data_IF_930937624509
#
_entry.id   IF_930937624509
#
_cell.length_a   1.000
_cell.length_b   1.000
_cell.length_c   1.000
_cell.angle_alpha   90.00
_cell.angle_beta   90.00
_cell.angle_gamma   90.00
#
_symmetry.space_group_name_H-M   'P 1'
#
loop_
_entity.id
_entity.type
_entity.pdbx_description
1 polymer ?
#
# COMPACT_ATOMS: atom_id res chain seq x y z
N UNK A 1 14.77 -1.93 14.48
CA UNK A 1 13.78 -3.04 15.71
C UNK A 1 12.90 -3.67 14.39
N UNK A 2 12.58 -5.02 15.09
CA UNK A 2 11.68 -5.23 14.15
C UNK A 2 9.94 -6.01 15.22
N UNK A 3 9.34 -5.18 14.12
CA UNK A 3 7.91 -5.57 14.90
C UNK A 3 7.01 -6.77 13.97
N UNK A 4 7.36 -8.33 14.65
CA UNK A 4 6.91 -8.93 13.93
C UNK A 4 5.40 -9.37 14.12
N UNK A 5 4.98 -10.21 13.53
CA UNK A 5 3.56 -10.64 13.98
C UNK A 5 2.49 -11.12 12.51
N UNK A 6 1.47 -11.58 12.98
CA UNK A 6 0.59 -12.59 11.94
C UNK A 6 -0.33 -11.12 11.35
N UNK A 7 -1.23 -11.43 10.17
CA UNK A 7 -1.58 -10.54 9.77
C UNK A 7 -2.84 -10.15 10.73
N UNK A 8 -3.22 -8.90 10.26
CA UNK A 8 -4.45 -7.87 10.74
C UNK A 8 -3.67 -8.15 12.72
N UNK A 9 -2.77 -8.23 13.28
CA UNK A 9 -2.74 -7.80 14.45
C UNK A 9 -1.75 -6.14 14.92
N UNK A 10 -1.83 -5.41 14.31
CA UNK A 10 -1.95 -4.27 14.58
C UNK A 10 -0.64 -3.37 14.01
N UNK A 11 0.84 -4.11 13.75
CA UNK A 11 1.21 -3.87 13.31
C UNK A 11 2.17 -2.63 13.09
N UNK A 12 1.48 -2.11 11.90
CA UNK A 12 1.66 -0.86 10.70
C UNK A 12 1.12 -0.04 11.83
N UNK A 13 0.04 0.35 12.66
CA UNK A 13 -0.59 1.21 13.59
C UNK A 13 0.28 1.46 14.70
N UNK A 14 0.61 0.33 15.33
CA UNK A 14 1.45 0.15 16.56
C UNK A 14 2.60 1.60 16.27
N UNK A 15 3.02 1.04 14.89
CA UNK A 15 4.41 1.27 14.72
C UNK A 15 4.05 3.37 14.07
N UNK A 16 2.86 3.17 14.13
CA UNK A 16 2.76 4.69 13.29
C UNK A 16 2.48 5.07 14.40
N UNK A 17 1.55 4.99 15.49
CA UNK A 17 1.23 5.42 16.98
C UNK A 17 2.40 5.43 17.57
N UNK A 18 3.37 4.76 17.57
CA UNK A 18 4.85 5.03 18.44
C UNK A 18 5.43 6.19 17.92
N UNK A 19 5.11 6.45 16.06
CA UNK A 19 5.68 7.70 15.23
C UNK A 19 5.12 8.86 15.72
N UNK A 20 3.91 9.27 16.47
CA UNK A 20 3.09 10.04 16.56
C UNK A 20 3.16 10.80 17.99
N UNK A 21 3.55 9.68 19.27
CA UNK A 21 3.90 9.68 20.68
C UNK A 21 5.16 10.54 20.71
N UNK A 22 6.24 10.32 19.84
CA UNK A 22 7.27 10.44 19.81
C UNK A 22 7.63 11.28 19.23
N UNK A 23 7.03 12.15 18.20
CA UNK A 23 6.91 13.71 17.54
C UNK A 23 8.10 14.68 17.87
N UNK A 24 8.46 14.66 19.39
CA UNK A 24 9.21 15.48 20.19
C UNK A 24 10.43 15.02 20.12
N UNK A 25 10.70 13.66 20.27
CA UNK A 25 11.99 12.79 20.01
C UNK A 25 12.37 12.86 18.87
N UNK A 26 11.78 12.62 18.01
CA UNK A 26 12.60 12.64 16.73
C UNK A 26 12.16 13.54 15.50
N UNK A 27 13.28 14.51 16.66
CA UNK A 27 12.84 16.80 15.99
C UNK A 27 13.59 16.50 14.36
N UNK A 28 14.86 15.28 14.40
CA UNK A 28 15.19 15.25 13.41
C UNK A 28 14.35 14.83 11.74
N UNK A 29 13.02 14.14 12.25
CA UNK A 29 12.11 13.70 11.09
C UNK A 29 11.65 12.64 11.28
N UNK A 30 10.36 12.51 10.57
CA UNK A 30 9.99 10.50 10.44
C UNK A 30 9.67 10.70 9.57
N UNK A 31 9.87 9.17 8.77
CA UNK A 31 9.92 8.74 7.20
C UNK A 31 9.47 7.52 7.68
N UNK A 32 8.12 7.23 6.85
CA UNK A 32 7.47 5.98 6.12
C UNK A 32 7.53 5.60 5.09
N UNK A 33 8.25 4.41 4.73
CA UNK A 33 8.26 3.42 3.45
C UNK A 33 7.89 2.61 3.43
N UNK A 34 6.88 2.66 2.44
CA UNK A 34 6.47 1.18 2.37
C UNK A 34 7.19 0.21 1.41
N UNK A 35 7.62 -0.73 1.99
CA UNK A 35 8.74 -1.67 1.98
C UNK A 35 7.90 -3.14 1.27
N UNK A 36 6.71 -3.50 0.55
CA UNK A 36 6.51 -4.31 0.03
C UNK A 36 6.56 -4.41 -1.52
N UNK A 37 7.43 -3.02 -1.98
CA UNK A 37 7.79 -2.73 -3.29
C UNK A 37 9.00 -3.00 -3.61
N UNK A 38 10.02 -3.52 -2.89
CA UNK A 38 11.20 -3.98 -2.70
C UNK A 38 11.85 -2.43 -2.98
N UNK A 39 13.59 -2.20 -3.05
CA UNK A 39 14.62 -1.71 -3.03
C UNK A 39 14.06 -0.18 -3.68
N UNK A 40 13.82 -0.54 -4.98
CA UNK A 40 13.69 0.48 -6.25
C UNK A 40 12.68 1.90 -5.65
N UNK A 41 11.62 0.62 -5.56
CA UNK A 41 10.16 2.01 -4.91
C UNK A 41 10.47 2.56 -3.59
N UNK A 42 11.26 2.12 -2.74
CA UNK A 42 11.93 2.41 -1.05
C UNK A 42 12.73 3.47 -1.91
N UNK A 43 13.86 3.66 -2.28
CA UNK A 43 14.86 3.99 -2.68
C UNK A 43 14.23 5.90 -3.34
N UNK A 44 13.15 5.36 -4.33
CA UNK A 44 12.12 6.21 -4.73
C UNK A 44 11.79 7.26 -4.26
N UNK A 45 10.76 6.03 -3.16
CA UNK A 45 10.05 7.12 -2.06
C UNK A 45 10.99 8.22 -0.86
N UNK A 46 12.13 7.50 -0.76
CA UNK A 46 12.98 8.53 0.33
C UNK A 46 13.54 9.48 -0.53
N UNK A 47 14.18 9.64 -1.70
CA UNK A 47 14.63 10.31 -2.21
C UNK A 47 13.31 11.23 -2.84
N UNK A 48 11.77 11.25 -3.38
CA UNK A 48 11.22 11.75 -3.52
C UNK A 48 10.89 12.82 -2.10
N UNK A 49 11.01 11.79 -0.82
CA UNK A 49 10.67 12.58 0.45
C UNK A 49 11.66 13.80 0.84
N UNK A 50 12.85 13.53 0.31
CA UNK A 50 13.82 14.03 0.52
C UNK A 50 14.06 15.37 -0.13
N UNK A 51 13.92 15.52 -1.26
CA UNK A 51 13.69 16.79 -2.36
C UNK A 51 12.61 17.76 -2.05
N UNK A 52 11.18 16.94 -1.47
CA UNK A 52 10.49 17.68 -0.97
C UNK A 52 10.51 18.44 0.53
N UNK A 53 11.06 18.02 1.15
CA UNK A 53 11.25 18.61 2.74
C UNK A 53 12.89 19.64 2.92
N UNK A 54 13.84 18.79 1.92
CA UNK A 54 14.82 19.67 1.71
C UNK A 54 15.42 20.08 0.66
N UNK A 55 14.73 20.71 -0.38
CA UNK A 55 14.75 21.85 -1.48
C UNK A 55 16.06 22.23 -1.58
N UNK A 56 16.72 22.80 -0.56
CA UNK A 56 18.13 23.35 -0.93
C UNK A 56 19.06 22.46 -0.77
N UNK A 57 19.16 21.21 -1.01
CA UNK A 57 20.02 20.26 -1.10
C UNK A 57 20.05 19.42 -2.34
N UNK A 58 21.15 20.15 -3.48
CA UNK A 58 20.59 19.79 -5.18
C UNK A 58 21.23 17.95 -5.24
N UNK A 59 20.37 17.12 -5.03
CA UNK A 59 20.75 15.89 -6.03
C UNK A 59 20.37 15.45 -7.08
N UNK A 60 21.58 15.00 -7.65
CA UNK A 60 20.86 14.77 -8.69
C UNK A 60 20.33 13.95 -9.83
N UNK A 61 20.05 14.35 -10.82
CA UNK A 61 18.68 14.26 -11.64
C UNK A 61 19.31 13.01 -12.62
N UNK A 62 20.48 12.89 -12.93
CA UNK A 62 20.51 11.96 -13.91
C UNK A 62 21.26 10.30 -12.69
N UNK A 63 21.44 10.59 -11.84
CA UNK A 63 21.25 9.09 -10.71
C UNK A 63 20.37 8.35 -10.63
N UNK A 64 20.15 7.17 -10.63
CA UNK A 64 19.15 6.00 -10.60
C UNK A 64 18.90 6.35 -8.56
N UNK A 65 17.71 6.37 -8.56
CA UNK A 65 17.35 6.34 -7.44
C UNK A 65 17.59 5.47 -5.92
N UNK A 66 17.98 4.29 -6.45
CA UNK A 66 19.05 3.53 -5.76
C UNK A 66 20.13 3.92 -5.47
N UNK A 67 20.49 4.53 -5.61
CA UNK A 67 22.38 5.23 -5.74
C UNK A 67 22.44 6.33 -5.30
N UNK A 68 21.13 7.64 -4.55
CA UNK A 68 20.95 8.79 -4.04
C UNK A 68 20.97 8.51 -2.08
N UNK A 69 20.39 7.26 -1.59
CA UNK A 69 19.86 6.88 -0.47
C UNK A 69 21.70 7.38 0.36
N UNK A 70 22.60 6.96 0.00
CA UNK A 70 23.85 7.55 0.72
C UNK A 70 24.09 9.08 0.67
N UNK A 71 23.74 9.82 0.19
CA UNK A 71 23.93 11.16 -0.29
C UNK A 71 22.55 11.89 0.46
N UNK A 72 21.56 11.52 0.72
CA UNK A 72 20.23 11.73 1.14
C UNK A 72 20.62 11.58 2.96
N UNK A 73 21.37 10.56 3.66
CA UNK A 73 22.19 10.88 4.55
C UNK A 73 22.95 11.55 4.91
N UNK A 74 24.17 11.36 4.09
CA UNK A 74 24.97 12.54 4.88
C UNK A 74 24.92 13.98 4.22
N UNK A 75 23.57 14.36 3.52
CA UNK A 75 23.24 15.67 3.48
C UNK A 75 21.96 16.26 4.38
N UNK A 76 21.29 14.96 4.84
CA UNK A 76 20.38 15.41 6.11
C UNK A 76 20.88 16.44 6.76
N UNK A 77 19.85 17.10 7.13
CA UNK A 77 20.25 18.51 7.82
C UNK A 77 20.63 18.11 9.68
N UNK A 78 21.33 18.83 10.27
CA UNK A 78 22.33 18.59 10.93
C UNK A 78 22.53 19.82 12.27
N UNK A 79 21.76 20.62 12.17
CA UNK A 79 21.62 21.88 12.83
C UNK A 79 22.10 22.10 14.09
N UNK A 80 22.11 20.54 14.86
CA UNK A 80 21.88 20.77 16.46
C UNK A 80 23.03 20.04 16.39
N UNK A 81 24.36 19.88 17.82
CA UNK A 81 25.19 19.37 18.21
C UNK A 81 24.68 18.61 19.74
N UNK A 82 24.47 17.26 20.04
CA UNK A 82 24.72 16.26 18.92
C UNK A 82 23.40 16.47 18.05
N UNK A 83 23.36 16.10 16.60
CA UNK A 83 22.31 16.16 15.98
C UNK A 83 21.07 15.27 16.31
N UNK A 84 19.72 15.68 15.83
CA UNK A 84 18.47 15.34 16.41
C UNK A 84 18.15 13.98 15.45
N UNK A 85 17.69 12.80 16.38
CA UNK A 85 17.44 11.52 16.32
C UNK A 85 16.08 11.83 14.86
N UNK A 86 16.22 10.93 13.93
CA UNK A 86 15.44 10.51 13.16
C UNK A 86 15.04 9.32 12.90
N UNK A 87 13.41 9.06 12.87
CA UNK A 87 12.86 7.61 12.53
C UNK A 87 12.67 6.94 11.26
N UNK A 88 13.08 6.43 10.80
CA UNK A 88 13.08 5.57 9.62
C UNK A 88 12.08 4.22 9.74
N UNK A 89 10.38 4.55 9.32
CA UNK A 89 9.73 3.63 9.37
C UNK A 89 9.61 2.29 8.00
N UNK A 90 10.13 1.22 7.97
CA UNK A 90 10.03 0.03 7.06
C UNK A 90 8.37 -0.19 7.08
N UNK A 91 7.39 -0.08 6.48
CA UNK A 91 6.21 -0.41 6.47
C UNK A 91 5.85 -1.68 5.79
N UNK A 92 5.67 -3.11 6.34
CA UNK A 92 5.41 -4.54 5.66
C UNK A 92 6.13 -4.91 4.61
N UNK A 93 7.60 -5.00 5.42
CA UNK A 93 9.04 -5.77 4.48
C UNK A 93 8.68 -7.45 4.31
N UNK A 94 8.84 -7.45 2.81
CA UNK A 94 8.71 -9.11 2.77
C UNK A 94 10.01 -9.17 3.29
N UNK A 95 10.39 -10.65 3.66
CA UNK A 95 10.95 -12.05 3.94
C UNK A 95 12.44 -11.89 3.89
N UNK A 96 13.17 -12.74 4.50
CA UNK A 96 14.44 -12.82 5.16
C UNK A 96 15.38 -12.45 3.63
N UNK A 97 15.06 -13.20 3.10
CA UNK A 97 16.12 -13.65 1.64
C UNK A 97 15.89 -11.99 1.19
N UNK A 98 14.64 -11.21 0.50
CA UNK A 98 14.94 -10.03 -0.42
C UNK A 98 14.84 -9.26 0.90
N UNK A 99 14.20 -8.84 2.01
CA UNK A 99 13.97 -7.99 2.71
C UNK A 99 15.34 -7.23 3.32
N UNK A 100 16.26 -8.62 3.89
CA UNK A 100 17.58 -7.68 4.40
C UNK A 100 18.50 -7.25 3.04
N UNK A 101 18.36 -8.05 2.21
CA UNK A 101 19.85 -7.60 0.86
C UNK A 101 18.66 -5.95 0.72
N UNK A 102 17.82 -5.56 0.65
CA UNK A 102 17.03 -4.27 0.24
C UNK A 102 17.66 -3.16 1.64
N UNK A 103 17.25 -3.96 2.90
CA UNK A 103 17.35 -3.01 4.01
C UNK A 103 19.35 -2.38 3.90
N UNK A 104 20.13 -3.50 3.56
CA UNK A 104 21.49 -3.41 3.65
C UNK A 104 21.74 -2.18 2.61
N UNK A 105 21.26 -2.48 1.40
CA UNK A 105 21.47 -1.61 0.35
C UNK A 105 21.15 0.05 0.73
N UNK A 106 19.95 0.09 1.43
CA UNK A 106 19.08 1.43 1.48
C UNK A 106 19.62 1.88 2.41
N UNK A 107 19.97 1.14 3.79
CA UNK A 107 20.31 2.25 4.86
C UNK A 107 22.41 2.06 4.84
N UNK A 108 22.97 1.68 3.45
CA UNK A 108 24.53 2.02 3.22
C UNK A 108 24.88 2.93 3.76
N UNK A 109 25.68 3.29 5.06
CA UNK A 109 26.06 4.21 5.55
C UNK A 109 25.81 5.21 6.67
N UNK A 110 24.68 4.50 7.08
CA UNK A 110 23.40 5.37 7.77
C UNK A 110 23.91 5.61 9.18
N UNK A 111 23.56 6.89 9.29
CA UNK A 111 24.33 8.05 10.45
C UNK A 111 23.87 7.46 11.76
N UNK A 112 24.46 6.89 13.32
CA UNK A 112 23.39 6.27 14.23
C UNK A 112 22.56 6.97 14.67
N UNK A 113 22.34 8.23 14.20
CA UNK A 113 20.84 9.10 14.60
C UNK A 113 19.67 8.49 14.09
N UNK A 114 20.02 8.00 13.26
CA UNK A 114 18.75 7.49 12.34
C UNK A 114 18.52 6.62 12.95
N UNK A 115 17.21 6.13 13.35
CA UNK A 115 16.54 4.91 14.51
C UNK A 115 15.68 4.10 12.75
N UNK A 116 15.46 2.67 13.14
CA UNK A 116 15.07 1.98 12.02
C UNK A 116 13.35 1.42 12.70
N UNK A 117 12.70 1.48 12.30
CA UNK A 117 11.41 0.63 12.96
C UNK A 117 11.07 -0.36 12.11
N UNK A 118 11.02 -1.44 11.80
CA UNK A 118 10.61 -2.68 10.42
C UNK A 118 9.29 -3.50 11.02
N UNK A 119 8.29 -3.19 10.15
CA UNK A 119 7.11 -3.97 10.41
C UNK A 119 7.02 -5.24 9.49
N UNK A 120 7.05 -6.67 10.03
CA UNK A 120 7.20 -7.39 8.83
C UNK A 120 6.27 -8.56 9.28
N UNK A 121 5.65 -9.55 8.64
CA UNK A 121 5.15 -10.54 9.01
C UNK A 121 5.77 -12.14 9.53
N UNK A 122 7.38 -11.84 8.77
CA UNK A 122 8.05 -13.17 8.87
C UNK A 122 9.18 -12.67 10.11
N UNK A 123 9.63 -14.13 10.54
CA UNK A 123 10.46 -14.12 11.21
C UNK A 123 12.22 -13.07 11.00
N UNK A 124 12.48 -12.23 12.10
CA UNK A 124 13.74 -11.78 11.88
C UNK A 124 14.71 -12.17 11.93
N UNK A 125 15.68 -11.59 11.14
CA UNK A 125 17.13 -11.84 11.06
C UNK A 125 17.44 -12.34 12.43
N UNK A 126 18.63 -13.12 12.45
CA UNK A 126 19.61 -13.49 13.90
C UNK A 126 19.96 -12.29 14.03
N UNK A 127 20.10 -11.86 15.60
CA UNK A 127 20.74 -10.81 15.96
C UNK A 127 19.97 -9.57 16.17
N UNK A 128 18.85 -9.16 15.34
CA UNK A 128 18.23 -8.53 15.38
C UNK A 128 17.20 -8.03 16.91
N UNK A 129 17.06 -6.98 17.11
CA UNK A 129 15.89 -6.74 18.26
C UNK A 129 14.73 -6.35 17.66
N UNK A 130 13.90 -7.43 18.62
CA UNK A 130 12.93 -7.70 18.16
C UNK A 130 11.14 -7.92 19.04
N UNK A 131 10.76 -7.05 18.45
CA UNK A 131 9.23 -7.49 19.16
C UNK A 131 8.44 -8.25 18.33
N UNK A 132 7.98 -9.24 19.35
CA UNK A 132 6.89 -10.11 18.24
C UNK A 132 5.47 -9.63 18.63
N UNK A 133 4.74 -9.49 18.21
CA UNK A 133 3.26 -9.02 18.24
C UNK A 133 2.23 -10.05 18.04
N UNK A 134 1.77 -10.37 18.95
CA UNK A 134 0.96 -11.98 19.71
C UNK A 134 -0.70 -11.04 19.48
N UNK A 135 -1.62 -11.80 19.88
CA UNK A 135 -3.01 -11.65 19.73
C UNK A 135 -3.47 -10.53 20.76
N UNK A 136 -4.44 -9.51 20.85
CA UNK A 136 -4.63 -8.70 22.39
C UNK A 136 -5.12 -9.77 23.44
N UNK A 137 -4.91 -9.35 24.64
CA UNK A 137 -5.93 -9.82 25.52
C UNK A 137 -6.76 -9.47 25.53
N UNK A 138 -7.81 -10.17 25.94
CA UNK A 138 -9.42 -10.59 25.84
C UNK A 138 -9.65 -8.62 26.65
N UNK A 139 -9.52 -8.63 27.83
CA UNK A 139 -10.13 -7.13 28.28
C UNK A 139 -9.67 -6.16 27.46
N UNK A 140 -8.36 -6.39 26.47
CA UNK A 140 -7.82 -4.81 25.63
C UNK A 140 -9.40 -5.18 24.20
N UNK A 141 -9.87 -6.80 23.93
CA UNK A 141 -10.35 -6.70 22.74
C UNK A 141 -11.49 -6.54 22.87
N UNK A 142 -12.22 -6.72 24.41
CA UNK A 142 -13.77 -5.91 24.76
C UNK A 142 -13.83 -4.48 24.55
N UNK A 143 -12.43 -3.91 25.19
CA UNK A 143 -12.31 -2.86 24.97
C UNK A 143 -12.15 -1.93 23.60
N UNK A 144 -11.66 -2.81 22.52
CA UNK A 144 -11.46 -2.16 21.24
C UNK A 144 -12.56 -2.64 20.47
N UNK A 145 -13.86 -3.59 20.56
CA UNK A 145 -14.62 -3.95 20.07
C UNK A 145 -16.02 -2.83 21.19
N UNK A 146 -15.88 -2.27 21.78
CA UNK A 146 -16.72 -1.45 22.85
C UNK A 146 -16.58 0.08 21.84
N UNK A 147 -15.05 0.60 22.12
CA UNK A 147 -14.64 1.47 21.15
C UNK A 147 -14.82 1.71 19.90
N UNK A 148 -14.99 0.53 19.11
CA UNK A 148 -15.33 0.56 18.14
C UNK A 148 -17.13 0.27 17.38
N UNK A 149 -17.74 -0.02 18.28
CA UNK A 149 -19.07 0.25 18.59
C UNK A 149 -20.04 1.31 18.77
N UNK A 150 -19.30 2.69 18.95
CA UNK A 150 -19.62 3.70 18.84
C UNK A 150 -19.90 4.20 20.04
N UNK A 151 -20.97 5.22 20.63
CA UNK A 151 -21.10 5.96 21.66
C UNK A 151 -21.93 4.96 23.04
N UNK A 152 -22.49 4.23 22.14
CA UNK A 152 -23.13 2.74 23.10
C UNK A 152 -22.46 1.45 23.44
N UNK A 153 -21.45 1.27 22.29
CA UNK A 153 -20.44 0.39 22.10
C UNK A 153 -20.41 -0.35 23.69
N UNK A 154 -19.79 0.55 25.02
CA UNK A 154 -19.07 -0.19 25.89
C UNK A 154 -20.95 -0.69 26.76
N UNK A 155 -21.62 0.25 26.81
CA UNK A 155 -22.90 -0.36 27.35
C UNK A 155 -23.61 -1.68 26.99
N UNK A 156 -23.17 -2.15 25.32
CA UNK A 156 -23.84 -3.10 24.42
C UNK A 156 -22.49 -4.35 24.77
N UNK A 157 -21.41 -4.25 25.20
CA UNK A 157 -20.42 -5.04 25.80
C UNK A 157 -20.83 -5.34 26.77
N UNK A 158 -21.67 -4.73 27.58
CA UNK A 158 -22.11 -4.60 28.93
C UNK A 158 -23.05 -5.35 29.57
N UNK A 159 -23.95 -5.41 28.52
CA UNK A 159 -25.29 -5.75 28.17
C UNK A 159 -25.58 -6.98 28.03
N UNK A 160 -24.57 -7.55 26.90
CA UNK A 160 -24.49 -8.92 25.87
C UNK A 160 -22.96 -9.53 26.33
N UNK A 161 -22.69 -9.07 27.64
CA UNK A 161 -21.36 -9.84 27.96
C UNK A 161 -20.82 -11.28 27.59
N UNK A 162 -21.85 -12.21 27.30
CA UNK A 162 -21.04 -13.36 27.12
C UNK A 162 -20.89 -13.69 25.80
N UNK A 163 -21.91 -12.87 24.86
CA UNK A 163 -21.75 -13.30 23.77
C UNK A 163 -20.27 -11.91 23.27
N UNK A 164 -20.50 -10.79 23.49
CA UNK A 164 -18.88 -10.41 23.20
C UNK A 164 -18.06 -11.04 23.73
N UNK A 165 -17.48 -11.76 24.69
CA UNK A 165 -16.48 -12.83 25.19
C UNK A 165 -16.36 -13.71 23.89
N UNK A 166 -17.09 -14.25 23.74
CA UNK A 166 -17.24 -15.24 22.54
C UNK A 166 -17.21 -14.56 21.27
N UNK A 167 -18.03 -13.53 20.92
CA UNK A 167 -17.25 -12.88 19.66
C UNK A 167 -15.99 -12.55 19.83
N UNK A 168 -15.12 -11.97 20.73
CA UNK A 168 -13.86 -11.69 20.77
C UNK A 168 -13.10 -12.75 20.48
N UNK A 169 -13.33 -13.96 20.96
CA UNK A 169 -12.34 -15.22 21.09
C UNK A 169 -12.74 -15.56 19.28
N UNK A 170 -14.02 -15.73 19.04
CA UNK A 170 -14.11 -15.92 17.49
C UNK A 170 -12.98 -15.67 16.72
N UNK A 171 -13.05 -13.77 16.99
CA UNK A 171 -12.49 -12.87 16.18
C UNK A 171 -10.91 -13.42 16.00
N UNK A 172 -10.56 -14.03 17.46
CA UNK A 172 -9.21 -14.56 17.43
C UNK A 172 -8.11 -13.20 18.25
N UNK A 173 -8.98 -12.80 19.08
CA UNK A 173 -8.81 -11.52 19.93
C UNK A 173 -7.65 -10.39 18.62
N UNK A 174 -8.24 -10.34 17.29
CA UNK A 174 -7.48 -9.74 16.47
C UNK A 174 -7.83 -7.98 16.05
N UNK A 175 -6.85 -7.33 16.53
CA UNK A 175 -7.41 -6.10 16.22
C UNK A 175 -8.48 -5.77 15.02
N UNK A 176 -7.74 -6.64 13.90
CA UNK A 176 -8.51 -6.14 12.69
C UNK A 176 -9.76 -6.42 12.82
N UNK A 177 -10.16 -7.83 12.94
CA UNK A 177 -11.66 -8.57 12.99
C UNK A 177 -12.10 -7.51 13.86
N UNK A 178 -12.15 -7.27 15.19
CA UNK A 178 -12.47 -6.48 16.16
C UNK A 178 -13.14 -4.94 15.37
N UNK A 179 -12.59 -4.43 15.13
CA UNK A 179 -12.42 -3.21 13.97
C UNK A 179 -13.84 -3.39 13.17
N UNK A 180 -13.46 -4.28 12.16
CA UNK A 180 -14.78 -4.26 11.47
C UNK A 180 -15.86 -4.79 11.86
N UNK A 181 -15.69 -5.74 13.42
CA UNK A 181 -17.37 -5.87 13.58
C UNK A 181 -17.60 -4.65 14.46
N UNK A 182 -16.52 -4.19 15.13
CA UNK A 182 -16.79 -2.71 15.59
C UNK A 182 -17.80 -1.69 14.89
N UNK A 183 -16.77 -1.52 14.21
CA UNK A 183 -17.77 -0.85 12.89
C UNK A 183 -19.25 -1.10 12.21
N UNK A 184 -19.25 -2.27 12.22
CA UNK A 184 -20.33 -2.99 11.77
C UNK A 184 -21.22 -2.75 12.54
N UNK A 185 -21.02 -2.73 14.51
CA UNK A 185 -22.11 -2.45 15.31
C UNK A 185 -22.43 -1.37 15.31
N UNK A 186 -21.12 -0.25 14.98
CA UNK A 186 -21.87 1.22 15.42
C UNK A 186 -22.37 1.73 14.21
N UNK A 187 -22.21 1.10 12.82
CA UNK A 187 -23.42 1.25 11.94
C UNK A 187 -24.86 0.87 12.14
N UNK A 188 -24.91 0.06 12.55
CA UNK A 188 -26.26 -0.63 12.98
C UNK A 188 -26.48 -1.06 14.99
N UNK A 189 -27.43 0.47 15.16
CA UNK A 189 -27.43 0.40 16.63
C UNK A 189 -28.59 -0.86 17.07
N UNK A 190 -29.50 -1.46 16.35
CA UNK A 190 -30.31 -2.38 16.59
C UNK A 190 -29.75 -3.98 16.77
N UNK A 191 -28.20 -4.00 15.88
CA UNK A 191 -27.90 -5.11 15.66
C UNK A 191 -27.11 -5.57 17.35
N UNK A 192 -27.42 -7.02 17.86
CA UNK A 192 -27.27 -7.24 18.95
C UNK A 192 -25.95 -7.87 18.76
N UNK A 193 -25.21 -8.28 19.42
CA UNK A 193 -23.58 -8.97 19.87
C UNK A 193 -23.94 -10.18 19.39
N UNK A 194 -24.99 -11.14 19.89
CA UNK A 194 -25.04 -12.71 19.38
C UNK A 194 -25.95 -12.81 18.10
N UNK A 195 -26.54 -11.82 17.73
CA UNK A 195 -27.10 -11.74 16.64
C UNK A 195 -25.64 -11.77 15.37
N UNK A 196 -24.76 -10.72 15.56
CA UNK A 196 -23.72 -10.93 14.76
C UNK A 196 -22.35 -11.91 15.15
N UNK A 197 -22.52 -12.19 16.28
CA UNK A 197 -22.08 -14.12 17.01
C UNK A 197 -21.94 -15.04 15.78
N UNK A 198 -23.46 -15.17 15.63
CA UNK A 198 -24.42 -15.84 14.63
C UNK A 198 -23.90 -15.75 13.02
N UNK A 199 -23.96 -14.88 12.62
CA UNK A 199 -23.74 -14.25 11.40
C UNK A 199 -21.83 -14.54 11.03
N UNK A 200 -20.97 -14.08 12.34
CA UNK A 200 -19.66 -14.49 12.00
C UNK A 200 -19.71 -16.11 11.94
N UNK A 201 -20.06 -17.11 12.92
CA UNK A 201 -19.93 -18.46 13.03
C UNK A 201 -20.81 -19.07 11.57
N UNK A 202 -21.62 -18.48 10.83
CA UNK A 202 -22.09 -19.00 9.74
C UNK A 202 -20.72 -18.92 9.03
N UNK A 203 -19.96 -17.98 8.61
CA UNK A 203 -19.17 -17.61 7.41
C UNK A 203 -17.53 -18.93 7.80
N UNK A 204 -18.04 -19.42 8.86
CA UNK A 204 -16.54 -19.99 8.80
C UNK A 204 -15.92 -21.03 8.00
N UNK A 205 -17.39 -21.67 7.21
CA UNK A 205 -17.02 -23.06 6.28
C UNK A 205 -16.42 -21.85 4.53
N UNK A 206 -16.84 -20.40 4.50
CA UNK A 206 -16.73 -19.83 3.42
C UNK A 206 -15.53 -19.29 3.73
N UNK A 207 -15.38 -18.79 5.02
CA UNK A 207 -13.78 -18.08 4.97
C UNK A 207 -12.31 -19.13 5.08
N UNK A 208 -12.83 -20.79 5.37
CA UNK A 208 -11.54 -21.57 5.14
C UNK A 208 -11.96 -22.05 3.39
N UNK A 209 -12.65 -21.77 2.87
CA UNK A 209 -12.45 -22.09 1.39
C UNK A 209 -11.93 -20.87 0.68
N UNK A 210 -12.43 -19.30 1.21
CA UNK A 210 -11.70 -18.22 0.65
C UNK A 210 -10.37 -18.42 0.76
N UNK A 211 -9.68 -18.82 2.20
CA UNK A 211 -8.59 -18.35 2.58
C UNK A 211 -7.33 -19.56 1.82
N UNK A 212 -8.11 -20.83 1.77
CA UNK A 212 -6.99 -22.01 0.77
C UNK A 212 -7.12 -21.35 -1.01
N UNK A 213 -8.02 -21.04 -1.06
CA UNK A 213 -7.90 -20.07 -2.37
C UNK A 213 -6.96 -19.08 -2.61
N UNK A 214 -7.02 -18.12 -1.71
CA UNK A 214 -6.19 -16.97 -1.38
C UNK A 214 -4.79 -17.30 0.18
N UNK A 215 -4.09 -18.05 -0.09
CA UNK A 215 -3.22 -17.75 1.14
C UNK A 215 -2.62 -16.56 1.73
N UNK A 216 -2.48 -15.80 0.48
CA UNK A 216 -1.73 -14.37 0.98
C UNK A 216 -2.64 -13.51 2.05
N UNK A 217 -4.05 -14.06 2.03
CA UNK A 217 -4.82 -13.31 3.43
C UNK A 217 -4.32 -13.71 4.56
N UNK A 218 -3.61 -14.65 5.01
CA UNK A 218 -2.31 -14.84 6.02
C UNK A 218 -3.04 -14.04 7.51
N UNK A 219 -4.58 -14.44 7.94
CA UNK A 219 -4.87 -14.04 8.92
C UNK A 219 -5.69 -15.73 9.90
N UNK A 220 -5.32 -16.02 10.99
CA UNK A 220 -5.55 -17.95 11.40
C UNK A 220 -7.22 -18.11 11.74
N UNK A 221 -7.61 -16.39 12.12
CA UNK A 221 -9.35 -17.16 12.22
C UNK A 221 -9.78 -15.79 12.42
N UNK A 222 -10.83 -15.68 11.89
CA UNK A 222 -12.02 -14.30 12.60
C UNK A 222 -11.91 -13.14 11.70
N UNK A 223 -10.61 -12.98 11.19
CA UNK A 223 -10.65 -11.44 9.96
C UNK A 223 -11.13 -11.50 8.66
N UNK A 224 -11.49 -12.90 8.25
CA UNK A 224 -11.80 -13.20 7.00
C UNK A 224 -13.71 -13.39 7.23
N UNK A 225 -13.46 -14.25 8.22
CA UNK A 225 -15.31 -14.02 8.44
C UNK A 225 -15.50 -12.65 8.66
N UNK A 226 -14.98 -12.07 9.80
CA UNK A 226 -15.36 -10.62 9.83
C UNK A 226 -15.78 -9.45 8.40
N UNK A 227 -14.57 -9.79 7.39
CA UNK A 227 -14.66 -9.10 6.30
C UNK A 227 -16.14 -9.50 5.07
N UNK A 228 -16.62 -10.84 5.31
CA UNK A 228 -17.42 -11.71 4.62
C UNK A 228 -18.76 -10.80 5.27
N UNK A 229 -18.85 -10.75 6.50
CA UNK A 229 -20.04 -10.46 6.81
C UNK A 229 -20.18 -9.19 7.10
N UNK A 230 -19.45 -8.24 6.95
CA UNK A 230 -19.07 -7.12 6.90
C UNK A 230 -19.51 -6.12 5.24
N UNK A 231 -18.95 -7.24 4.41
CA UNK A 231 -19.27 -7.02 2.55
C UNK A 231 -20.79 -7.58 2.22
N UNK A 232 -21.00 -8.32 2.90
CA UNK A 232 -22.27 -8.85 2.48
C UNK A 232 -23.76 -7.78 2.28
N UNK A 233 -23.76 -6.80 3.55
CA UNK A 233 -25.00 -5.93 3.19
C UNK A 233 -24.46 -4.46 2.67
N UNK A 234 -23.20 -4.59 2.28
CA UNK A 234 -22.58 -3.27 1.30
C UNK A 234 -23.49 -3.18 0.02
N UNK A 235 -23.71 -1.81 -0.29
CA UNK A 235 -24.67 -1.27 -1.46
C UNK A 235 -24.02 -2.02 -2.47
N UNK A 236 -24.72 -1.94 -3.76
CA UNK A 236 -24.17 -2.77 -4.95
C UNK A 236 -22.80 -1.22 -5.71
N UNK A 237 -23.40 -0.33 -5.24
CA UNK A 237 -22.50 0.96 -5.30
C UNK A 237 -20.93 0.59 -4.97
N UNK A 238 -21.00 0.31 -3.68
CA UNK A 238 -19.91 0.21 -2.34
C UNK A 238 -19.14 -1.16 -2.99
N UNK A 239 -19.83 -1.93 -3.39
CA UNK A 239 -18.95 -3.26 -4.24
C UNK A 239 -18.69 -2.70 -5.50
N UNK A 240 -19.06 -1.85 -6.09
CA UNK A 240 -18.63 -1.21 -7.52
C UNK A 240 -17.42 -1.36 -7.64
N UNK A 241 -16.32 -1.39 -8.87
CA UNK A 241 -15.11 -1.35 -9.14
C UNK A 241 -15.05 -0.45 -10.07
N UNK A 242 -14.12 0.55 -10.02
CA UNK A 242 -14.18 1.50 -11.59
C UNK A 242 -12.11 1.23 -11.80
N UNK A 243 -12.53 0.87 -13.26
CA UNK A 243 -10.99 0.41 -13.68
C UNK A 243 -10.82 1.70 -14.92
N UNK A 244 -9.86 2.02 -14.25
CA UNK A 244 -9.10 3.27 -15.34
C UNK A 244 -8.15 2.45 -16.30
N UNK A 245 -8.36 2.45 -18.07
CA UNK A 245 -7.86 1.62 -18.52
C UNK A 245 -7.43 2.38 -19.96
N UNK A 246 -6.05 2.11 -20.91
CA UNK A 246 -6.35 2.34 -22.48
C UNK A 246 -6.66 1.95 -23.13
N UNK A 247 -6.78 2.98 -24.61
CA UNK A 247 -7.48 2.17 -25.05
C UNK A 247 -7.29 1.29 -26.16
N UNK A 248 -6.38 0.42 -25.68
CA UNK A 248 -5.88 -0.76 -26.50
C UNK A 248 -6.99 -1.93 -26.98
N UNK A 249 -6.96 -2.49 -27.77
CA UNK A 249 -7.95 -3.08 -28.85
C UNK A 249 -8.78 -3.91 -28.31
N UNK A 250 -7.66 -5.07 -27.22
CA UNK A 250 -7.51 -6.10 -26.68
C UNK A 250 -8.73 -5.36 -25.57
N UNK A 251 -8.80 -5.00 -24.49
CA UNK A 251 -10.01 -4.59 -23.97
C UNK A 251 -11.01 -4.35 -24.37
N UNK A 252 -11.39 -4.57 -25.83
CA UNK A 252 -12.55 -4.02 -26.77
C UNK A 252 -13.10 -5.49 -26.93
N UNK A 253 -12.12 -6.54 -27.26
CA UNK A 253 -12.67 -8.05 -27.38
C UNK A 253 -13.53 -8.45 -27.32
N UNK A 254 -14.24 -9.42 -27.89
CA UNK A 254 -15.87 -9.87 -27.79
C UNK A 254 -15.24 -10.27 -26.00
N UNK A 255 -14.71 -11.20 -26.00
CA UNK A 255 -14.44 -12.24 -24.29
C UNK A 255 -14.39 -10.90 -23.61
N UNK A 256 -13.54 -10.21 -23.41
CA UNK A 256 -13.43 -9.08 -22.68
C UNK A 256 -14.28 -8.38 -22.04
N UNK A 257 -15.40 -8.06 -23.41
CA UNK A 257 -17.10 -7.12 -23.39
C UNK A 257 -17.76 -8.43 -22.83
N UNK A 258 -17.84 -9.18 -22.99
CA UNK A 258 -18.77 -10.63 -22.62
C UNK A 258 -18.45 -10.58 -21.15
N UNK A 259 -17.07 -11.27 -20.88
CA UNK A 259 -16.77 -11.14 -19.70
C UNK A 259 -17.52 -10.12 -18.31
N UNK A 260 -17.08 -8.88 -19.03
CA UNK A 260 -17.87 -7.47 -18.57
C UNK A 260 -19.09 -7.28 -17.94
N UNK A 261 -19.39 -7.59 -19.44
CA UNK A 261 -21.18 -7.74 -19.29
C UNK A 261 -21.88 -8.55 -17.81
N UNK A 262 -21.19 -9.90 -18.13
CA UNK A 262 -21.66 -10.96 -16.67
C UNK A 262 -21.20 -10.40 -15.17
N UNK A 263 -20.29 -9.14 -15.25
CA UNK A 263 -19.63 -8.52 -13.62
C UNK A 263 -20.37 -7.07 -14.05
N UNK A 264 -20.97 -6.32 -13.76
CA UNK A 264 -21.91 -5.90 -13.75
C UNK A 264 -21.06 -4.21 -12.64
N UNK A 265 -20.58 -5.64 -11.73
CA UNK A 265 -19.88 -4.66 -10.82
C UNK A 265 -18.10 -3.45 -11.35
N UNK A 266 -17.80 -4.50 -12.58
CA UNK A 266 -16.97 -3.18 -13.05
C UNK A 266 -16.91 -2.64 -14.09
N UNK A 267 -16.93 -1.31 -13.47
CA UNK A 267 -16.87 0.11 -14.77
C UNK A 267 -15.76 0.49 -15.47
N UNK A 268 -15.27 0.49 -16.43
CA UNK A 268 -14.81 0.31 -17.64
C UNK A 268 -14.60 1.97 -17.73
N UNK A 269 -13.71 2.85 -17.54
CA UNK A 269 -13.39 4.09 -17.84
C UNK A 269 -12.11 3.90 -18.80
N UNK A 270 -12.01 4.44 -19.99
CA UNK A 270 -10.84 4.99 -21.06
C UNK A 270 -10.59 5.65 -20.91
N UNK A 271 -9.07 5.88 -20.45
CA UNK A 271 -8.47 7.28 -20.83
C UNK A 271 -9.15 8.13 -22.44
N UNK A 272 -9.36 9.48 -22.38
CA UNK A 272 -9.18 10.13 -23.26
C UNK A 272 -8.19 9.65 -25.01
N UNK A 273 -9.02 9.53 -26.21
CA UNK A 273 -8.59 9.63 -26.87
C UNK A 273 -6.90 10.70 -27.24
N UNK A 274 -5.97 10.58 -27.82
CA UNK A 274 -4.65 11.00 -27.88
C UNK A 274 -4.44 11.83 -26.50
N UNK A 275 -4.56 11.00 -25.48
CA UNK A 275 -4.21 11.25 -24.05
C UNK A 275 -2.67 9.81 -23.89
N UNK A 276 -2.16 10.11 -24.89
CA UNK A 276 -1.03 9.08 -24.75
C UNK A 276 0.19 9.22 -23.57
N UNK A 277 -0.16 10.35 -22.89
CA UNK A 277 0.62 10.96 -21.90
C UNK A 277 0.59 10.65 -20.16
N UNK A 278 -1.23 9.91 -20.61
CA UNK A 278 -2.02 9.80 -19.23
C UNK A 278 -1.51 7.85 -18.79
N UNK A 279 -1.25 8.15 -20.56
CA UNK A 279 -0.57 6.15 -20.84
C UNK A 279 0.42 5.51 -20.34
N UNK A 280 1.09 5.46 -19.43
CA UNK A 280 2.41 5.21 -18.74
C UNK A 280 2.94 4.09 -19.43
N UNK A 281 1.97 2.90 -19.92
CA UNK A 281 2.59 2.00 -20.72
C UNK A 281 3.13 2.34 -22.29
N UNK A 282 2.50 3.40 -22.68
CA UNK A 282 2.57 4.27 -24.07
C UNK A 282 4.60 4.79 -23.68
N UNK A 283 4.64 5.57 -22.53
CA UNK A 283 6.01 6.01 -22.19
C UNK A 283 6.94 4.67 -22.19
N UNK A 284 6.96 4.01 -21.68
CA UNK A 284 7.78 2.39 -21.64
C UNK A 284 7.74 2.09 -23.24
N UNK A 285 6.96 2.03 -24.46
CA UNK A 285 6.85 1.71 -25.41
C UNK A 285 7.97 2.69 -26.00
N UNK A 286 7.92 3.98 -25.71
CA UNK A 286 8.32 5.03 -26.35
C UNK A 286 10.10 4.72 -26.32
N UNK A 287 10.28 4.37 -24.77
CA UNK A 287 11.84 4.16 -23.95
C UNK A 287 12.06 3.13 -24.88
N UNK A 288 12.13 1.93 -24.70
CA UNK A 288 12.50 0.58 -25.73
C UNK A 288 12.75 0.64 -26.83
N UNK A 289 11.75 1.28 -28.17
CA UNK A 289 11.73 1.83 -29.21
C UNK A 289 12.78 2.79 -29.46
N UNK A 290 13.19 3.77 -28.07
CA UNK A 290 14.66 4.59 -28.84
C UNK A 290 15.55 4.00 -28.11
N UNK A 291 15.78 3.65 -27.37
CA UNK A 291 17.18 3.28 -26.37
C UNK A 291 17.48 1.63 -26.98
N UNK A 292 16.18 0.49 -27.34
CA UNK A 292 16.87 -0.81 -28.42
C UNK A 292 16.40 -0.91 -29.76
N UNK A 293 14.85 -0.82 -29.90
CA UNK A 293 14.52 -1.25 -31.06
C UNK A 293 15.10 -0.58 -32.45
N UNK A 294 15.36 0.79 -32.20
CA UNK A 294 15.72 1.57 -33.41
C UNK A 294 17.51 1.73 -33.53
N UNK A 295 17.92 1.28 -32.41
CA UNK A 295 19.12 1.03 -32.39
C UNK A 295 19.62 -0.10 -32.65
N UNK A 296 19.34 -0.83 -32.55
CA UNK A 296 18.84 -2.35 -32.88
C UNK A 296 18.79 -2.31 -34.25
N UNK A 297 19.88 -4.23 -35.23
CA UNK A 297 19.87 -4.34 -36.22
C UNK A 297 19.51 -5.99 -36.01
N UNK A 298 18.07 -7.03 -35.97
CA UNK A 298 17.90 -8.03 -35.88
C UNK A 298 17.74 -9.15 -37.02
N UNK A 299 18.49 -9.99 -36.89
CA UNK A 299 18.68 -11.31 -37.90
C UNK A 299 17.49 -12.35 -38.02
N UNK A 300 16.54 -12.29 -36.61
CA UNK A 300 15.42 -13.34 -36.80
C UNK A 300 14.56 -12.71 -35.30
N UNK A 301 13.57 -13.39 -35.61
CA UNK A 301 12.63 -12.79 -34.90
C UNK A 301 12.74 -13.33 -33.03
N UNK A 302 13.28 -14.25 -33.27
CA UNK A 302 13.82 -15.28 -31.75
C UNK A 302 15.01 -14.30 -31.13
N UNK A 303 15.84 -13.40 -32.16
CA UNK A 303 17.03 -12.61 -31.51
C UNK A 303 16.06 -11.39 -30.66
N UNK A 304 15.33 -10.79 -31.80
CA UNK A 304 14.32 -9.53 -30.97
C UNK A 304 13.71 -10.29 -29.97
N UNK A 305 13.04 -11.22 -29.94
CA UNK A 305 12.58 -11.37 -28.54
C UNK A 305 13.80 -11.49 -27.18
N UNK A 306 14.06 -12.40 -27.62
CA UNK A 306 15.83 -12.20 -25.92
C UNK A 306 16.22 -10.87 -25.95
N UNK A 307 16.23 -9.85 -27.06
CA UNK A 307 16.91 -8.63 -26.74
C UNK A 307 15.81 -7.88 -25.71
N UNK A 308 14.30 -7.90 -26.21
CA UNK A 308 13.59 -7.49 -25.47
C UNK A 308 13.57 -7.72 -24.04
N UNK A 309 14.18 -8.96 -23.76
CA UNK A 309 13.93 -9.80 -22.52
C UNK A 309 14.87 -9.10 -21.68
N UNK A 310 16.07 -9.38 -22.36
CA UNK A 310 17.25 -8.77 -21.81
C UNK A 310 16.92 -7.23 -21.55
N UNK A 311 16.59 -6.44 -22.51
CA UNK A 311 16.17 -5.33 -21.65
C UNK A 311 14.83 -4.90 -20.45
N UNK A 312 14.13 -5.70 -20.97
CA UNK A 312 13.21 -5.53 -19.87
C UNK A 312 13.81 -6.20 -18.13
N UNK A 313 14.61 -6.81 -18.78
CA UNK A 313 15.21 -7.77 -17.26
C UNK A 313 16.46 -6.87 -16.53
N UNK A 314 16.68 -5.88 -18.17
CA UNK A 314 18.06 -4.79 -16.90
C UNK A 314 16.77 -3.70 -16.72
N UNK A 315 15.81 -2.83 -17.48
CA UNK A 315 15.10 -2.16 -17.07
C UNK A 315 15.06 -2.25 -15.78
N UNK A 316 14.15 -3.13 -15.45
CA UNK A 316 13.24 -3.54 -14.27
C UNK A 316 13.93 -3.58 -13.06
N UNK A 317 15.81 -3.23 -13.36
CA UNK A 317 16.97 -3.97 -12.00
C UNK A 317 16.55 -2.44 -11.24
N UNK A 318 16.49 -1.41 -11.76
CA UNK A 318 16.44 0.14 -12.03
C UNK A 318 15.21 0.93 -12.25
N UNK A 319 14.05 0.43 -12.46
CA UNK A 319 12.68 1.18 -13.28
C UNK A 319 12.20 1.90 -11.81
N UNK A 320 11.82 3.40 -12.10
CA UNK A 320 11.11 4.03 -10.86
C UNK A 320 9.59 4.49 -11.49
N UNK A 321 8.41 4.95 -10.39
CA UNK A 321 7.14 5.04 -11.22
C UNK A 321 7.73 6.17 -12.65
N UNK A 322 6.68 6.24 -13.10
CA UNK A 322 6.93 7.65 -13.78
C UNK A 322 6.82 8.68 -13.50
N UNK A 323 7.04 9.99 -12.89
CA UNK A 323 6.75 10.91 -12.05
C UNK A 323 5.88 11.85 -12.82
N UNK A 324 4.28 11.91 -12.58
CA UNK A 324 3.86 13.20 -13.55
C UNK A 324 4.62 14.41 -12.84
N UNK A 325 4.92 15.24 -13.74
CA UNK A 325 5.24 16.90 -13.63
C UNK A 325 4.15 17.63 -14.11
N UNK A 326 3.56 17.47 -14.59
CA UNK A 326 2.05 18.06 -14.54
C UNK A 326 1.04 18.13 -13.37
N UNK A 327 0.65 19.22 -13.13
CA UNK A 327 -0.32 18.83 -11.74
C UNK A 327 -1.63 19.16 -12.43
N UNK A 328 -3.29 18.95 -12.44
CA UNK A 328 -3.96 19.04 -12.45
C UNK A 328 -4.22 20.33 -13.21
N UNK A 329 -3.87 21.61 -12.29
CA UNK A 329 -3.98 22.98 -12.33
C UNK A 329 -3.16 23.07 -13.86
N UNK A 330 -1.92 22.88 -13.80
CA UNK A 330 -1.09 22.82 -15.13
C UNK A 330 -2.23 22.15 -16.36
N UNK A 331 -3.04 21.42 -16.25
CA UNK A 331 -3.62 20.50 -17.48
C UNK A 331 -4.99 21.49 -17.34
N UNK A 332 -5.32 22.03 -16.58
CA UNK A 332 -6.94 22.41 -16.69
C UNK A 332 -6.65 24.07 -17.15
N UNK A 333 -5.43 24.48 -16.87
CA UNK A 333 -4.90 25.73 -17.77
C UNK A 333 -4.40 25.80 -18.77
N UNK A 334 -3.76 24.82 -19.60
CA UNK A 334 -3.82 24.26 -20.19
C UNK A 334 -4.58 24.32 -21.71
N UNK A 335 -5.99 23.31 -20.95
CA UNK A 335 -6.94 23.29 -21.66
C UNK A 335 -8.08 24.42 -21.91
N UNK A 336 -8.17 25.48 -20.38
CA UNK A 336 -8.96 26.64 -20.74
C UNK A 336 -7.98 27.58 -21.96
N UNK A 337 -6.17 27.22 -21.94
CA UNK A 337 -5.85 27.95 -22.74
C UNK A 337 -6.09 27.49 -24.28
N UNK A 338 -6.44 26.38 -24.61
CA UNK A 338 -7.01 25.67 -25.86
C UNK A 338 -8.25 26.58 -25.80
N UNK A 339 -8.95 26.22 -25.22
CA UNK A 339 -10.50 26.77 -25.43
C UNK A 339 -10.96 28.11 -25.58
N UNK A 340 -10.15 29.13 -25.63
CA UNK A 340 -10.31 30.12 -25.31
C UNK A 340 -9.63 30.61 -26.86
N UNK A 341 -8.74 29.75 -27.16
CA UNK A 341 -8.78 30.16 -29.01
C UNK A 341 -9.46 29.03 -30.05
N UNK A 342 -9.97 28.08 -29.42
CA UNK A 342 -10.96 27.39 -30.10
C UNK A 342 -12.41 28.11 -30.70
N UNK A 343 -12.77 28.65 -29.17
CA UNK A 343 -13.77 29.54 -28.61
C UNK A 343 -14.36 30.63 -30.46
N UNK A 344 -13.23 31.09 -30.24
CA UNK A 344 -13.31 32.30 -31.29
C UNK A 344 -13.29 31.90 -32.80
N UNK A 345 -13.78 30.66 -33.39
CA UNK A 345 -14.33 30.73 -34.66
C UNK A 345 -15.87 30.87 -34.56
N UNK A 346 -16.12 32.34 -34.18
CA UNK A 346 -17.26 32.52 -35.36
C UNK A 346 -17.67 31.95 -36.50
N UNK A 347 -18.25 31.14 -37.20
CA UNK A 347 -19.06 30.91 -38.07
C UNK A 347 -20.10 29.80 -37.82
#
# INVERSE_FOLDING_TARGET
>A
MYLTGMGGVGKSELAVQHAYDHLEHYRGGIVRLDARQGLSAMAAQLVTFFRGHFPAVALPDDTSPTDLPPLCWSQWPASTNPPEPVLLLLDDQRGVAHGYEVERQLFQGLPPRFRRLITQREIAPAGAQVIDLLWLRRDSALELLALQAGERGKGRVEEEESDADELCAEAGDLPLALVLLGARLSGRPDLRLSQLLEDLLAKGAEAKALQQAHPELGAPRGVVEALLISWEPLSDAAKSLGLIIDNYCTHKHAKVKAWLAERPQFHVHFTPSYSSWLNQVERWFGIITERMIRRGSFRSVKELIARIETFVANFNKGSTPFMWTATADSIFEKIQRLCVRISGAGH
#
